data_IF_060112718604
#
_entry.id   IF_060112718604
#
_cell.length_a   1.000
_cell.length_b   1.000
_cell.length_c   1.000
_cell.angle_alpha   90.00
_cell.angle_beta   90.00
_cell.angle_gamma   90.00
#
_symmetry.space_group_name_H-M   'P 1'
#
loop_
_entity.id
_entity.type
_entity.pdbx_description
1 polymer ?
#
# COMPACT_ATOMS: atom_id res chain seq x y z
N UNK A 1 27.89 -30.09 29.08
CA UNK A 1 28.42 -28.89 29.76
C UNK A 1 28.40 -28.01 27.91
N UNK A 2 27.43 -27.71 28.07
CA UNK A 2 27.78 -26.91 26.06
C UNK A 2 28.56 -25.70 26.65
N UNK A 3 29.53 -25.51 26.22
CA UNK A 3 30.47 -24.13 26.34
C UNK A 3 29.47 -23.11 25.32
N UNK A 4 28.67 -22.12 25.77
CA UNK A 4 28.25 -20.61 25.09
C UNK A 4 29.78 -20.12 24.95
N UNK A 5 29.64 -20.12 23.29
CA UNK A 5 31.12 -19.64 22.72
C UNK A 5 30.23 -17.79 22.94
N UNK A 6 31.08 -17.04 24.05
CA UNK A 6 30.19 -15.71 23.86
C UNK A 6 31.20 -15.24 22.43
N UNK A 7 30.19 -14.80 21.73
CA UNK A 7 30.27 -13.67 20.59
C UNK A 7 29.88 -12.62 21.19
N UNK A 8 31.71 -12.07 20.99
CA UNK A 8 31.65 -10.30 21.11
C UNK A 8 31.59 -9.89 19.83
N UNK A 9 30.86 -9.17 19.91
CA UNK A 9 31.07 -8.21 18.84
C UNK A 9 31.76 -6.69 18.34
N UNK A 10 32.27 -6.19 18.04
CA UNK A 10 33.35 -5.50 17.46
C UNK A 10 33.16 -4.29 16.76
N UNK A 11 33.42 -3.22 17.00
CA UNK A 11 32.46 -1.63 16.32
C UNK A 11 33.79 -1.95 15.52
N UNK A 12 33.65 -1.87 13.45
CA UNK A 12 34.28 -1.68 12.91
C UNK A 12 33.59 -0.07 12.19
N UNK A 13 34.99 0.59 12.66
CA UNK A 13 35.52 1.50 11.50
C UNK A 13 35.43 1.65 10.54
N UNK A 14 34.28 2.36 9.62
CA UNK A 14 33.43 2.49 8.47
C UNK A 14 34.44 3.36 7.31
N UNK A 15 34.88 3.13 6.41
CA UNK A 15 35.21 4.02 5.77
C UNK A 15 34.87 5.22 5.31
N UNK A 16 33.77 5.72 5.60
CA UNK A 16 33.38 7.01 5.38
C UNK A 16 33.28 8.17 6.38
N UNK A 17 33.86 9.70 6.20
CA UNK A 17 33.78 10.67 7.37
C UNK A 17 32.77 10.65 7.69
N UNK A 18 32.46 10.62 9.01
CA UNK A 18 31.25 11.12 9.58
C UNK A 18 30.53 11.99 9.08
N UNK A 19 29.20 11.98 8.42
CA UNK A 19 28.10 12.72 8.22
C UNK A 19 27.03 13.08 9.50
N UNK A 20 26.99 14.43 9.40
CA UNK A 20 26.17 14.77 10.62
C UNK A 20 24.70 14.58 10.49
N UNK A 21 23.89 13.09 9.89
CA UNK A 21 23.03 13.01 9.76
C UNK A 21 23.06 11.18 9.45
N UNK A 22 22.03 10.05 10.40
CA UNK A 22 22.14 9.04 10.23
C UNK A 22 22.09 8.98 8.90
N UNK A 23 22.73 8.10 8.21
CA UNK A 23 22.76 7.31 6.71
C UNK A 23 22.71 5.99 7.12
N UNK A 24 21.84 5.53 6.24
CA UNK A 24 20.79 3.84 5.77
C UNK A 24 22.45 3.55 5.35
N UNK A 25 23.19 2.90 5.30
CA UNK A 25 24.20 2.19 4.53
C UNK A 25 23.40 0.89 4.37
N UNK A 26 23.70 0.37 3.12
CA UNK A 26 23.24 -1.32 2.41
C UNK A 26 24.19 -2.23 2.33
N UNK A 27 24.05 -3.31 3.55
CA UNK A 27 24.82 -4.34 2.62
C UNK A 27 24.65 -5.16 1.83
N UNK A 28 25.44 -5.08 0.72
CA UNK A 28 25.40 -5.64 -0.40
C UNK A 28 25.68 -7.28 -0.20
N UNK A 29 26.60 -8.19 0.76
CA UNK A 29 27.31 -9.31 0.85
C UNK A 29 28.74 -8.99 0.66
N UNK A 30 29.08 -10.32 1.45
CA UNK A 30 30.62 -10.68 1.61
C UNK A 30 31.40 -11.71 0.83
N UNK A 31 32.62 -11.61 0.28
CA UNK A 31 33.15 -12.64 0.00
C UNK A 31 34.43 -13.07 0.23
N UNK A 32 35.53 -13.67 0.74
CA UNK A 32 36.44 -14.43 1.19
C UNK A 32 37.34 -12.51 1.79
N UNK A 33 36.15 -12.17 2.87
CA UNK A 33 36.81 -11.05 3.79
C UNK A 33 36.51 -9.75 3.20
N UNK A 34 36.03 -9.47 1.74
CA UNK A 34 35.54 -8.08 1.20
C UNK A 34 34.37 -8.18 1.52
N UNK A 35 33.74 -7.06 1.33
CA UNK A 35 32.57 -6.72 1.91
C UNK A 35 32.16 -5.58 0.52
N UNK A 36 30.80 -5.53 -0.19
CA UNK A 36 30.29 -5.01 -0.80
C UNK A 36 29.54 -3.33 -0.20
N UNK A 37 29.54 -2.23 -0.32
CA UNK A 37 28.75 -1.66 0.79
C UNK A 37 28.04 -0.74 -0.72
N UNK A 38 26.76 -0.56 -0.51
CA UNK A 38 25.79 0.87 -1.08
C UNK A 38 25.85 2.20 -0.11
N UNK A 39 26.11 3.36 -0.25
CA UNK A 39 25.53 4.04 0.47
C UNK A 39 24.59 5.41 -0.13
N UNK A 40 24.24 6.55 0.35
CA UNK A 40 23.29 7.38 -0.23
C UNK A 40 23.71 7.82 -2.16
N UNK A 41 22.91 7.85 -2.94
CA UNK A 41 23.52 8.37 -3.99
C UNK A 41 23.58 7.58 -4.76
N UNK A 42 23.45 6.02 -4.98
CA UNK A 42 24.09 4.43 -5.43
C UNK A 42 25.28 4.52 -5.45
N UNK A 43 25.70 5.16 -4.96
CA UNK A 43 27.93 4.80 -5.07
C UNK A 43 27.75 3.06 -4.54
N UNK A 44 28.97 2.67 -4.69
CA UNK A 44 29.17 1.30 -4.28
C UNK A 44 30.85 1.38 -3.86
N UNK A 45 31.00 0.75 -2.80
CA UNK A 45 32.38 0.68 -2.37
C UNK A 45 32.84 -1.05 -2.10
N UNK A 46 33.60 -1.31 -2.36
CA UNK A 46 34.18 -3.07 -2.26
C UNK A 46 35.24 -2.27 -0.59
N UNK A 47 35.49 -2.92 0.39
CA UNK A 47 35.83 -2.33 1.23
C UNK A 47 36.34 -3.75 2.29
N UNK A 48 37.61 -3.90 2.47
CA UNK A 48 38.37 -5.03 3.31
C UNK A 48 38.45 -4.18 4.97
N UNK A 49 37.48 -4.87 5.74
CA UNK A 49 37.33 -4.17 7.33
C UNK A 49 38.86 -4.74 7.92
N UNK A 50 39.45 -5.54 7.45
CA UNK A 50 40.54 -6.28 7.92
C UNK A 50 41.66 -4.94 7.74
N UNK A 51 41.91 -4.42 6.56
CA UNK A 51 42.74 -3.94 5.76
C UNK A 51 42.67 -2.60 6.50
N UNK A 52 41.34 -2.05 6.90
CA UNK A 52 40.40 -0.80 6.31
C UNK A 52 41.25 -0.20 4.98
N UNK A 53 40.58 -0.97 3.80
CA UNK A 53 41.02 -0.14 2.38
C UNK A 53 39.92 0.01 2.14
N UNK A 54 39.39 0.63 0.87
CA UNK A 54 38.43 0.53 0.69
C UNK A 54 38.42 1.05 -0.94
N UNK A 55 37.65 0.61 -1.79
CA UNK A 55 38.01 1.10 -2.98
C UNK A 55 36.37 2.01 -3.52
N UNK A 56 36.20 2.66 -4.44
CA UNK A 56 34.92 3.12 -5.28
C UNK A 56 35.35 2.42 -6.25
N UNK A 57 33.55 2.02 -6.47
CA UNK A 57 33.40 1.37 -7.95
C UNK A 57 32.80 2.50 -8.62
N UNK A 58 33.30 1.99 -9.98
CA UNK A 58 33.00 3.04 -11.17
C UNK A 58 31.37 3.29 -11.22
N UNK A 59 30.84 4.54 -11.04
CA UNK A 59 28.95 4.75 -11.30
C UNK A 59 28.66 3.85 -12.97
N UNK A 60 27.52 3.36 -12.23
CA UNK A 60 27.10 2.89 -13.24
C UNK A 60 25.79 3.97 -14.20
N UNK A 61 26.29 4.37 -15.42
CA UNK A 61 25.38 5.63 -15.97
C UNK A 61 24.17 4.61 -16.80
N UNK A 62 23.43 5.29 -15.95
CA UNK A 62 21.64 5.08 -16.14
C UNK A 62 20.90 6.06 -16.82
N UNK A 63 20.26 5.94 -17.85
CA UNK A 63 19.44 7.48 -18.65
C UNK A 63 17.74 7.15 -17.72
N UNK A 64 17.86 6.69 -17.18
CA UNK A 64 16.13 6.35 -16.42
C UNK A 64 15.84 6.39 -15.37
N UNK A 65 15.18 6.65 -14.56
CA UNK A 65 14.86 6.73 -13.29
C UNK A 65 15.02 5.67 -12.34
N UNK A 66 16.38 4.76 -12.01
CA UNK A 66 16.08 3.37 -11.47
C UNK A 66 15.31 3.53 -10.17
N UNK A 67 14.82 2.41 -9.86
CA UNK A 67 13.59 2.68 -8.38
C UNK A 67 13.88 1.70 -7.68
N UNK A 68 14.64 0.63 -7.91
CA UNK A 68 15.55 -0.27 -6.91
C UNK A 68 16.83 -0.99 -7.87
N UNK A 69 17.51 -1.42 -6.62
CA UNK A 69 18.79 -2.52 -7.05
C UNK A 69 18.94 -3.74 -6.04
N UNK A 70 19.20 -4.70 -6.78
CA UNK A 70 20.03 -6.16 -5.66
C UNK A 70 21.49 -5.93 -6.17
N UNK A 71 22.33 -5.66 -5.29
CA UNK A 71 23.81 -6.97 -5.51
C UNK A 71 24.36 -7.69 -4.72
N UNK A 72 25.71 -8.25 -5.59
CA UNK A 72 26.12 -9.78 -4.86
C UNK A 72 27.69 -9.40 -5.17
N UNK A 73 28.66 -10.41 -4.41
CA UNK A 73 30.12 -9.95 -4.45
C UNK A 73 30.30 -11.74 -4.54
N UNK A 74 31.36 -12.12 -5.71
CA UNK A 74 31.60 -13.18 -5.70
C UNK A 74 32.93 -13.45 -6.05
N UNK A 75 33.63 -14.34 -5.95
CA UNK A 75 34.87 -14.44 -6.61
C UNK A 75 34.90 -15.67 -7.38
N UNK A 76 36.03 -15.20 -8.50
CA UNK A 76 35.76 -15.97 -9.81
C UNK A 76 37.23 -16.72 -9.45
N UNK A 77 37.30 -18.17 -9.21
CA UNK A 77 38.57 -19.01 -9.61
C UNK A 77 38.85 -18.86 -10.78
N UNK A 78 38.52 -18.97 -11.68
CA UNK A 78 39.14 -19.14 -13.32
C UNK A 78 39.95 -18.26 -13.77
N UNK A 79 39.63 -17.00 -12.98
CA UNK A 79 40.25 -15.82 -13.50
C UNK A 79 41.14 -15.40 -12.21
N UNK A 80 40.73 -15.94 -10.74
CA UNK A 80 41.52 -14.93 -9.77
C UNK A 80 41.19 -13.89 -9.68
N UNK A 81 39.91 -13.44 -9.36
CA UNK A 81 39.05 -11.78 -9.21
C UNK A 81 37.77 -11.92 -8.86
N UNK A 82 37.69 -10.49 -8.13
CA UNK A 82 36.21 -10.69 -7.36
C UNK A 82 35.72 -9.77 -8.80
N UNK A 83 34.40 -10.18 -8.90
CA UNK A 83 33.55 -9.80 -9.34
C UNK A 83 32.07 -9.24 -8.27
N UNK A 84 31.49 -8.10 -9.21
CA UNK A 84 30.17 -7.59 -8.22
C UNK A 84 29.21 -7.80 -9.14
N UNK A 85 27.82 -7.82 -9.31
CA UNK A 85 27.15 -8.40 -9.82
C UNK A 85 25.92 -7.43 -9.50
N UNK A 86 25.95 -6.58 -10.18
CA UNK A 86 24.15 -5.31 -9.91
C UNK A 86 23.22 -5.82 -10.53
N UNK A 87 22.24 -6.06 -10.56
CA UNK A 87 20.84 -6.14 -10.66
C UNK A 87 19.81 -4.55 -10.74
N UNK A 88 19.87 -3.73 -11.80
CA UNK A 88 19.12 -2.91 -12.11
C UNK A 88 17.74 -2.90 -12.15
N UNK A 89 16.68 -2.19 -11.92
CA UNK A 89 15.49 -2.24 -11.93
C UNK A 89 14.91 -1.10 -12.21
N UNK A 90 14.02 -0.01 -13.46
CA UNK A 90 13.96 0.72 -14.07
C UNK A 90 12.51 0.93 -14.48
N UNK A 91 11.56 1.95 -14.25
CA UNK A 91 10.42 2.44 -14.93
C UNK A 91 10.94 2.63 -16.22
N UNK A 92 10.17 1.60 -17.51
CA UNK A 92 10.14 2.34 -18.76
C UNK A 92 9.40 2.15 -19.64
N UNK A 93 8.00 3.20 -20.12
CA UNK A 93 7.50 3.20 -20.85
C UNK A 93 5.97 1.71 -20.19
N UNK A 94 5.80 2.12 -18.48
CA UNK A 94 5.00 1.72 -18.12
C UNK A 94 5.49 0.23 -18.13
N UNK A 95 7.11 -0.41 -18.07
CA UNK A 95 7.21 -1.47 -17.93
C UNK A 95 8.56 -1.69 -17.13
N UNK A 96 8.40 -2.92 -16.40
CA UNK A 96 10.23 -3.25 -15.59
C UNK A 96 11.22 -3.62 -16.21
N UNK A 97 11.86 -2.62 -16.53
CA UNK A 97 13.15 -3.15 -17.05
C UNK A 97 14.35 -3.40 -16.00
N UNK A 98 14.74 -4.36 -16.61
CA UNK A 98 15.96 -5.14 -15.82
C UNK A 98 17.38 -5.13 -16.54
N UNK A 99 18.10 -4.69 -15.96
CA UNK A 99 19.52 -4.74 -16.71
C UNK A 99 20.19 -5.30 -15.32
N UNK A 100 21.06 -6.43 -16.25
CA UNK A 100 22.03 -6.65 -15.17
C UNK A 100 24.03 -6.54 -15.47
N UNK A 101 24.70 -5.59 -14.61
CA UNK A 101 26.06 -5.65 -15.16
C UNK A 101 26.40 -6.50 -13.74
N UNK A 102 28.24 -6.56 -14.73
CA UNK A 102 28.95 -7.08 -13.63
C UNK A 102 30.31 -6.48 -13.76
N UNK A 103 30.24 -5.95 -12.45
CA UNK A 103 31.73 -5.20 -12.53
C UNK A 103 32.93 -6.52 -12.17
N UNK A 104 34.31 -6.48 -12.84
CA UNK A 104 35.34 -6.98 -12.66
C UNK A 104 36.67 -6.21 -12.12
N UNK A 105 37.24 -6.51 -10.94
CA UNK A 105 38.28 -6.07 -9.89
C UNK A 105 39.64 -4.90 -11.05
N UNK A 106 39.91 -6.64 -11.40
CA UNK A 106 41.16 -6.55 -12.10
C UNK A 106 41.26 -5.68 -13.48
N UNK A 107 40.13 -5.47 -14.18
CA UNK A 107 39.92 -4.65 -15.16
C UNK A 107 39.49 -3.58 -14.80
N UNK A 108 38.60 -3.21 -13.62
CA UNK A 108 38.21 -2.02 -12.86
C UNK A 108 36.97 -1.60 -14.13
N UNK A 109 36.14 -2.44 -14.37
CA UNK A 109 35.37 -2.20 -15.60
C UNK A 109 33.78 -2.92 -15.46
N UNK A 110 32.58 -2.13 -15.76
CA UNK A 110 31.40 -3.23 -16.15
C UNK A 110 31.11 -3.57 -17.40
N UNK A 111 30.59 -4.77 -17.34
CA UNK A 111 29.58 -5.04 -18.27
C UNK A 111 28.52 -5.63 -17.98
N UNK A 112 27.56 -5.40 -19.25
CA UNK A 112 26.21 -6.09 -19.01
C UNK A 112 26.31 -7.19 -19.44
N UNK A 113 25.08 -8.37 -19.17
CA UNK A 113 25.02 -9.30 -19.35
C UNK A 113 23.62 -9.75 -19.26
N UNK A 114 22.92 -10.72 -19.89
CA UNK A 114 21.77 -11.16 -20.26
C UNK A 114 20.67 -10.53 -19.06
N UNK A 115 19.22 -10.10 -19.52
CA UNK A 115 18.51 -9.65 -18.35
C UNK A 115 17.95 -10.67 -17.44
N UNK A 116 17.86 -10.56 -16.26
CA UNK A 116 17.27 -11.79 -15.72
C UNK A 116 16.19 -12.03 -15.83
N UNK A 117 15.24 -12.89 -16.26
CA UNK A 117 13.97 -13.39 -16.63
C UNK A 117 12.85 -13.03 -15.67
N UNK A 118 13.76 -13.42 -14.13
CA UNK A 118 12.58 -13.85 -12.67
C UNK A 118 12.29 -12.37 -12.44
N UNK A 119 11.63 -12.54 -11.31
CA UNK A 119 11.22 -11.58 -10.33
C UNK A 119 11.86 -11.74 -9.04
N UNK A 120 12.65 -10.72 -8.62
CA UNK A 120 13.56 -11.12 -7.59
C UNK A 120 12.89 -10.29 -6.08
N UNK A 121 13.35 -10.81 -5.06
CA UNK A 121 12.46 -10.06 -4.07
C UNK A 121 13.15 -8.97 -3.78
N UNK A 122 12.80 -7.75 -3.80
CA UNK A 122 13.47 -6.46 -3.50
C UNK A 122 14.24 -6.40 -2.11
N UNK A 123 15.44 -5.84 -2.20
CA UNK A 123 16.07 -6.00 -0.81
C UNK A 123 16.88 -7.34 -0.36
N UNK A 124 17.39 -8.34 -1.51
CA UNK A 124 17.79 -9.55 -1.08
C UNK A 124 19.36 -9.45 -1.51
N UNK A 125 20.15 -9.11 -0.93
CA UNK A 125 21.69 -9.17 -1.06
C UNK A 125 22.05 -10.80 -1.81
N UNK A 126 22.75 -10.61 -2.85
CA UNK A 126 23.11 -11.61 -3.69
C UNK A 126 23.91 -12.89 -2.63
N UNK A 127 23.87 -14.13 -2.31
CA UNK A 127 24.83 -15.09 -1.69
C UNK A 127 25.63 -15.94 -2.91
N UNK A 128 26.92 -15.58 -2.23
CA UNK A 128 28.09 -16.20 -3.17
C UNK A 128 28.18 -17.69 -2.30
N UNK A 129 27.97 -18.78 -2.92
CA UNK A 129 28.16 -20.06 -2.37
C UNK A 129 28.84 -20.96 -4.14
N UNK A 130 29.34 -21.97 -3.79
CA UNK A 130 29.94 -22.83 -4.80
C UNK A 130 30.41 -21.89 -5.87
N UNK A 131 30.62 -20.97 -5.84
CA UNK A 131 31.42 -20.47 -7.47
C UNK A 131 30.17 -19.60 -8.22
N UNK A 132 29.26 -19.50 -7.68
CA UNK A 132 27.79 -19.08 -8.21
C UNK A 132 26.99 -18.18 -7.19
N UNK A 133 26.30 -16.70 -7.76
CA UNK A 133 25.57 -15.79 -7.29
C UNK A 133 23.70 -16.49 -6.92
N UNK A 134 23.41 -16.48 -5.69
CA UNK A 134 22.01 -16.94 -5.58
C UNK A 134 21.47 -16.00 -5.25
N UNK A 135 20.25 -15.95 -5.38
CA UNK A 135 19.28 -15.13 -5.85
C UNK A 135 17.73 -15.41 -5.07
N UNK A 136 17.11 -15.33 -4.20
CA UNK A 136 15.59 -15.63 -4.10
C UNK A 136 14.92 -14.77 -5.49
N UNK A 137 13.93 -15.32 -5.62
CA UNK A 137 13.00 -15.26 -6.47
C UNK A 137 11.39 -15.69 -6.26
N UNK A 138 10.56 -14.81 -6.77
CA UNK A 138 9.26 -15.50 -6.92
C UNK A 138 8.84 -16.31 -8.27
N UNK A 139 9.24 -17.43 -7.73
CA UNK A 139 8.73 -18.17 -9.18
C UNK A 139 6.77 -18.05 -9.25
N UNK A 140 6.50 -17.15 -10.41
CA UNK A 140 5.10 -16.89 -10.70
C UNK A 140 4.97 -17.57 -11.81
N UNK A 141 4.21 -19.34 -11.77
CA UNK A 141 4.08 -20.02 -12.90
C UNK A 141 3.44 -19.25 -13.86
N UNK A 142 3.27 -19.64 -14.92
CA UNK A 142 3.11 -18.78 -16.41
C UNK A 142 2.14 -18.33 -16.66
N UNK A 143 0.98 -19.20 -15.96
CA UNK A 143 -0.39 -18.67 -16.50
C UNK A 143 -1.00 -17.77 -15.94
N UNK A 144 -1.61 -16.64 -16.93
CA UNK A 144 -1.75 -15.71 -15.96
C UNK A 144 -3.56 -15.87 -15.78
N UNK A 145 -4.25 -15.51 -14.57
CA UNK A 145 -5.56 -15.56 -14.06
C UNK A 145 -6.36 -14.45 -14.70
N UNK A 146 -5.45 -13.51 -14.75
CA UNK A 146 -6.90 -12.01 -16.05
C UNK A 146 -5.49 -10.95 -15.77
N UNK A 147 -6.31 -10.13 -16.59
CA UNK A 147 -5.51 -9.21 -17.32
C UNK A 147 -5.88 -7.72 -16.52
N UNK A 148 -5.36 -6.50 -15.96
CA UNK A 148 -5.89 -5.28 -16.07
C UNK A 148 -5.99 -4.40 -17.00
N UNK A 149 -6.73 -3.83 -16.76
CA UNK A 149 -7.47 -2.86 -18.06
C UNK A 149 -7.32 -1.38 -17.36
N UNK A 150 -6.28 -0.38 -18.46
CA UNK A 150 -5.91 0.39 -17.92
C UNK A 150 -7.31 1.21 -18.54
N UNK A 151 -7.93 2.55 -16.86
CA UNK A 151 -9.01 2.99 -16.94
C UNK A 151 -7.61 4.78 -17.15
N UNK A 152 -8.43 5.73 -17.99
CA UNK A 152 -8.34 7.21 -17.87
C UNK A 152 -8.74 7.91 -16.94
N UNK A 153 -7.89 8.60 -16.55
CA UNK A 153 -8.20 9.81 -15.14
C UNK A 153 -9.33 10.55 -15.62
N UNK A 154 -9.79 10.68 -14.78
CA UNK A 154 -10.74 12.18 -14.90
C UNK A 154 -10.14 13.47 -14.70
N UNK A 155 -8.82 13.35 -15.26
CA UNK A 155 -7.95 14.90 -15.27
C UNK A 155 -7.05 14.91 -16.02
N UNK A 156 -6.39 15.75 -16.83
CA UNK A 156 -5.80 16.01 -17.87
C UNK A 156 -4.29 15.34 -16.97
N UNK A 157 -3.30 14.57 -17.57
CA UNK A 157 -2.25 13.86 -17.05
C UNK A 157 -1.22 14.99 -16.98
N UNK A 158 -0.61 15.25 -15.70
CA UNK A 158 0.06 16.82 -15.47
C UNK A 158 1.19 16.40 -15.66
N UNK A 159 2.40 16.98 -15.88
CA UNK A 159 3.85 16.98 -15.70
C UNK A 159 4.79 17.01 -14.84
N UNK A 160 4.06 16.43 -13.71
CA UNK A 160 4.47 15.84 -12.47
C UNK A 160 4.34 14.36 -11.71
N UNK A 161 4.60 14.02 -10.86
CA UNK A 161 4.03 12.87 -9.95
C UNK A 161 2.92 13.62 -9.22
N UNK A 162 1.76 13.04 -9.29
CA UNK A 162 0.49 13.08 -8.47
C UNK A 162 0.17 12.22 -7.45
N UNK A 163 -0.06 12.05 -6.43
CA UNK A 163 -0.97 11.08 -5.48
C UNK A 163 -2.30 11.10 -5.64
N UNK A 164 -3.18 10.04 -5.46
CA UNK A 164 -4.27 9.85 -5.48
C UNK A 164 -5.05 8.86 -4.63
N UNK A 165 -5.49 9.38 -3.65
CA UNK A 165 -5.98 9.00 -3.07
C UNK A 165 -8.04 8.33 -3.05
N UNK A 166 -7.96 7.11 -2.49
CA UNK A 166 -9.46 6.40 -3.24
C UNK A 166 -10.06 6.88 -1.69
N UNK A 167 -11.50 7.70 -1.93
CA UNK A 167 -12.11 7.98 -0.79
C UNK A 167 -13.55 7.32 -0.28
N UNK A 168 -13.47 6.37 -1.20
CA UNK A 168 -14.94 5.54 -1.04
C UNK A 168 -15.71 5.24 -2.71
N UNK A 169 -16.02 4.84 -2.76
CA UNK A 169 -17.46 4.37 -3.68
C UNK A 169 -19.06 4.21 -3.48
N UNK A 170 -19.74 4.65 -4.38
CA UNK A 170 -20.91 4.05 -3.99
C UNK A 170 -22.02 4.07 -5.07
N UNK A 171 -22.76 3.08 -5.56
CA UNK A 171 -23.19 2.84 -6.90
C UNK A 171 -22.73 3.56 -7.68
N UNK A 172 -21.18 2.71 -7.76
CA UNK A 172 -20.27 2.90 -9.17
C UNK A 172 -20.31 3.70 -9.36
N UNK A 173 -20.17 5.57 -9.21
CA UNK A 173 -19.24 6.47 -8.22
C UNK A 173 -17.95 6.32 -7.31
N UNK A 174 -16.64 7.22 -8.14
CA UNK A 174 -15.69 7.02 -6.81
C UNK A 174 -15.40 8.37 -6.79
N UNK A 175 -14.99 8.49 -5.36
CA UNK A 175 -14.85 9.70 -4.61
C UNK A 175 -12.78 9.50 -5.07
N UNK A 176 -11.97 10.19 -5.91
CA UNK A 176 -10.75 10.62 -5.27
C UNK A 176 -10.52 12.36 -5.04
N UNK A 177 -9.00 11.64 -4.29
CA UNK A 177 -8.95 13.12 -4.05
C UNK A 177 -7.39 12.92 -4.92
N UNK A 178 -7.07 14.03 -5.46
CA UNK A 178 -5.90 14.19 -6.25
C UNK A 178 -4.67 15.84 -5.67
N UNK A 179 -3.60 14.89 -5.36
CA UNK A 179 -2.56 15.85 -4.69
C UNK A 179 -2.76 16.20 -3.44
N UNK A 180 -4.15 16.17 -2.73
CA UNK A 180 -4.29 16.30 -1.61
C UNK A 180 -5.07 17.35 -1.41
N UNK A 181 -6.01 18.08 -2.26
CA UNK A 181 -7.04 19.10 -2.24
C UNK A 181 -7.74 19.40 -3.44
N UNK A 182 -7.74 18.59 -4.93
CA UNK A 182 -8.38 18.55 -5.93
C UNK A 182 -9.61 17.34 -5.63
N UNK A 183 -10.66 17.46 -5.51
CA UNK A 183 -11.40 16.42 -5.30
C UNK A 183 -12.43 16.02 -6.63
N UNK A 184 -12.60 14.80 -7.30
CA UNK A 184 -13.13 14.58 -7.95
C UNK A 184 -14.12 13.44 -7.66
N UNK A 185 -15.63 13.46 -7.92
CA UNK A 185 -16.44 12.34 -8.46
C UNK A 185 -16.68 11.94 -9.75
N UNK A 186 -15.95 10.74 -9.99
CA UNK A 186 -16.01 9.60 -11.30
C UNK A 186 -16.47 8.76 -11.09
N UNK A 187 -17.50 8.05 -12.30
CA UNK A 187 -17.89 7.29 -12.81
C UNK A 187 -16.68 6.35 -13.83
N UNK A 188 -16.36 5.62 -13.60
CA UNK A 188 -15.18 4.87 -14.49
C UNK A 188 -15.58 3.96 -15.50
N UNK A 189 -16.47 3.79 -15.64
CA UNK A 189 -17.46 2.62 -16.46
C UNK A 189 -17.94 4.08 -17.82
N UNK A 190 -18.89 5.22 -17.04
CA UNK A 190 -19.08 6.23 -18.06
C UNK A 190 -17.77 7.00 -18.63
N UNK A 191 -16.47 7.19 -17.87
CA UNK A 191 -15.85 8.27 -18.05
C UNK A 191 -16.12 9.45 -17.91
N UNK A 192 -17.52 9.89 -17.11
CA UNK A 192 -17.73 11.09 -17.09
C UNK A 192 -17.25 11.76 -15.50
N UNK A 193 -17.10 12.54 -15.24
CA UNK A 193 -16.43 13.24 -14.02
C UNK A 193 -16.90 14.70 -12.96
N UNK A 194 -16.38 15.19 -12.13
CA UNK A 194 -17.42 16.31 -11.90
C UNK A 194 -16.05 16.99 -10.90
N UNK A 195 -15.82 17.61 -10.89
CA UNK A 195 -14.61 18.65 -10.27
C UNK A 195 -15.57 18.87 -8.89
N UNK A 196 -14.99 18.67 -7.55
CA UNK A 196 -15.75 19.62 -6.59
C UNK A 196 -15.17 20.74 -6.51
N UNK A 197 -16.08 22.03 -6.22
CA UNK A 197 -15.23 22.93 -5.50
C UNK A 197 -14.30 23.02 -4.24
N UNK A 198 -13.48 23.35 -4.48
CA UNK A 198 -11.98 23.58 -3.57
C UNK A 198 -12.69 23.84 -2.05
N UNK A 199 -12.27 22.89 -1.13
CA UNK A 199 -12.49 23.61 0.30
C UNK A 199 -10.83 24.39 0.57
N UNK A 200 -11.76 25.54 1.09
CA UNK A 200 -10.13 26.37 1.89
C UNK A 200 -10.18 25.65 3.19
N UNK A 201 -8.62 25.27 2.54
CA UNK A 201 -7.87 24.61 3.57
C UNK A 201 -7.09 25.73 5.06
N UNK A 202 -7.39 25.20 6.17
CA UNK A 202 -6.92 26.11 6.89
C UNK A 202 -5.18 25.64 6.89
N UNK A 203 -4.11 26.29 6.85
CA UNK A 203 -2.83 26.05 7.24
C UNK A 203 -2.49 25.38 8.20
N UNK A 204 -3.16 25.00 9.04
CA UNK A 204 -2.93 24.12 10.22
C UNK A 204 -3.83 22.60 10.47
N UNK A 205 -4.21 22.24 9.03
CA UNK A 205 -4.42 21.07 8.61
C UNK A 205 -3.43 20.07 8.65
N UNK A 206 -3.69 18.85 9.17
CA UNK A 206 -2.79 17.77 9.30
C UNK A 206 -3.13 16.20 8.53
N UNK A 207 -4.42 16.12 8.40
CA UNK A 207 -5.50 15.06 8.19
C UNK A 207 -6.03 15.08 7.36
N UNK A 208 -6.81 14.61 6.45
CA UNK A 208 -8.46 14.83 5.75
C UNK A 208 -8.49 13.02 5.30
N UNK A 209 -10.05 13.25 5.91
CA UNK A 209 -10.92 12.14 5.94
C UNK A 209 -12.04 12.44 4.96
N UNK A 210 -12.52 11.54 3.95
CA UNK A 210 -13.28 11.69 3.16
C UNK A 210 -14.31 10.36 2.80
N UNK A 211 -15.88 10.95 2.75
CA UNK A 211 -16.43 8.94 2.21
C UNK A 211 -17.16 9.97 1.39
N UNK A 212 -17.88 9.22 0.41
CA UNK A 212 -18.96 8.93 -0.91
C UNK A 212 -19.48 8.53 -0.14
N UNK A 213 -21.14 8.70 -0.56
CA UNK A 213 -22.23 7.75 0.34
C UNK A 213 -23.88 8.24 -0.33
N UNK A 214 -24.73 7.45 -0.44
CA UNK A 214 -26.11 8.08 -1.10
C UNK A 214 -27.10 8.00 -0.38
N UNK A 215 -27.71 9.15 -0.41
CA UNK A 215 -28.60 9.63 1.19
C UNK A 215 -30.15 9.45 0.29
N UNK A 216 -30.84 8.21 0.82
CA UNK A 216 -32.13 7.92 -0.08
C UNK A 216 -33.64 8.91 0.42
N UNK A 217 -32.91 9.89 1.45
CA UNK A 217 -34.06 10.78 1.89
C UNK A 217 -34.53 12.04 1.05
N UNK A 218 -33.59 12.44 0.14
CA UNK A 218 -33.07 13.18 -0.73
C UNK A 218 -32.86 13.01 -1.83
N UNK A 219 -32.50 11.39 -1.98
CA UNK A 219 -32.51 10.99 -3.80
C UNK A 219 -31.25 11.42 -4.26
N UNK A 220 -30.01 11.49 -3.54
CA UNK A 220 -28.70 12.19 -4.02
C UNK A 220 -27.45 11.45 -3.35
N UNK A 221 -26.28 12.26 -3.63
CA UNK A 221 -25.11 11.48 -2.97
C UNK A 221 -24.17 12.73 -2.44
N UNK A 222 -23.97 12.35 -1.26
CA UNK A 222 -23.29 13.13 -0.75
C UNK A 222 -21.58 12.66 -0.45
N UNK A 223 -20.72 14.22 -0.41
CA UNK A 223 -19.24 13.77 -0.38
C UNK A 223 -19.32 14.42 1.22
N UNK A 224 -18.60 13.82 1.88
CA UNK A 224 -18.32 14.71 3.61
C UNK A 224 -16.68 14.09 3.27
N UNK A 225 -15.84 15.61 3.78
CA UNK A 225 -14.65 15.70 4.31
C UNK A 225 -14.30 16.33 5.71
N UNK A 226 -13.70 15.66 6.40
CA UNK A 226 -13.68 15.88 7.56
C UNK A 226 -12.21 16.23 7.84
N UNK A 227 -12.04 17.56 8.27
CA UNK A 227 -10.73 18.22 8.07
C UNK A 227 -10.64 18.48 9.82
N UNK A 228 -9.09 17.56 9.78
CA UNK A 228 -8.28 17.49 11.29
C UNK A 228 -7.74 19.06 11.28
N UNK A 229 -7.78 19.23 12.23
CA UNK A 229 -6.44 21.07 12.15
C UNK A 229 -6.29 20.92 13.61
N UNK A 230 -5.05 21.42 14.31
CA UNK A 230 -4.51 21.85 15.39
C UNK A 230 -5.13 23.37 15.84
N UNK A 231 -5.86 23.65 16.73
CA UNK A 231 -6.08 25.02 16.94
C UNK A 231 -5.89 25.35 18.56
N UNK A 232 -5.28 25.80 19.23
CA UNK A 232 -4.63 26.36 20.20
C UNK A 232 -4.30 24.90 20.81
N UNK A 233 -3.32 24.12 20.47
CA UNK A 233 -3.13 22.79 20.87
C UNK A 233 -4.21 21.41 21.22
N UNK A 234 -5.54 22.34 20.65
CA UNK A 234 -6.95 21.07 20.72
C UNK A 234 -6.56 20.63 19.31
N UNK A 235 -7.28 19.11 18.69
CA UNK A 235 -7.00 18.65 17.54
C UNK A 235 -8.94 19.22 17.39
N UNK A 236 -9.07 20.05 16.13
CA UNK A 236 -10.74 20.02 15.94
C UNK A 236 -10.84 19.57 14.44
N UNK A 237 -12.01 18.90 14.02
CA UNK A 237 -12.77 17.98 13.26
C UNK A 237 -13.76 18.81 12.46
N UNK A 238 -13.37 20.51 11.90
CA UNK A 238 -14.60 20.51 11.31
C UNK A 238 -14.66 19.77 9.81
N UNK A 239 -16.44 19.24 9.57
CA UNK A 239 -17.23 18.69 8.92
C UNK A 239 -17.81 19.48 7.39
N UNK A 240 -17.36 19.10 6.32
CA UNK A 240 -18.05 20.03 5.50
C UNK A 240 -18.80 18.47 4.43
N UNK A 241 -19.70 18.99 4.24
CA UNK A 241 -20.96 18.04 3.41
C UNK A 241 -20.93 18.45 1.86
N UNK A 242 -20.48 17.81 0.75
CA UNK A 242 -20.76 18.77 -0.33
C UNK A 242 -22.21 17.28 -0.65
N UNK A 243 -23.12 18.54 -1.54
CA UNK A 243 -24.19 17.70 -2.30
C UNK A 243 -24.14 17.64 -3.78
N UNK A 244 -24.21 16.57 -4.09
CA UNK A 244 -24.26 16.60 -5.68
C UNK A 244 -24.93 17.56 -6.67
N UNK A 245 -26.23 17.44 -6.32
CA UNK A 245 -27.66 17.77 -7.36
C UNK A 245 -27.44 19.88 -6.36
N UNK A 246 -26.83 19.79 -5.61
CA UNK A 246 -27.20 21.15 -5.34
C UNK A 246 -25.36 22.12 -5.98
N UNK A 247 -24.27 21.21 -6.10
CA UNK A 247 -23.07 21.53 -6.44
C UNK A 247 -22.31 22.72 -5.30
N UNK A 248 -22.65 22.18 -4.13
CA UNK A 248 -22.29 23.13 -2.83
C UNK A 248 -21.84 22.03 -1.98
N UNK A 249 -20.69 23.07 -1.26
CA UNK A 249 -20.37 22.40 0.32
C UNK A 249 -21.59 22.95 1.33
N UNK A 250 -21.72 22.43 2.59
CA UNK A 250 -22.13 23.07 3.85
C UNK A 250 -21.50 22.37 4.90
N UNK A 251 -21.38 23.48 5.77
CA UNK A 251 -20.61 22.73 7.23
C UNK A 251 -21.96 22.36 8.04
N UNK A 252 -21.22 21.09 9.01
CA UNK A 252 -22.45 20.58 10.07
C UNK A 252 -21.52 20.81 11.23
N UNK A 253 -21.75 20.43 12.43
CA UNK A 253 -21.47 20.39 13.38
C UNK A 253 -20.03 19.09 13.01
N UNK A 254 -19.11 19.94 14.64
CA UNK A 254 -17.90 19.41 14.00
C UNK A 254 -17.49 17.85 15.10
N UNK A 255 -16.84 17.08 14.20
CA UNK A 255 -16.62 15.80 14.45
C UNK A 255 -16.30 15.02 15.55
N UNK A 256 -17.02 14.56 17.14
CA UNK A 256 -16.47 14.87 18.39
C UNK A 256 -15.18 13.41 18.59
N UNK A 257 -15.20 13.08 17.57
CA UNK A 257 -13.71 11.81 17.60
C UNK A 257 -12.49 12.10 16.71
N UNK A 258 -11.66 12.17 17.64
CA UNK A 258 -10.39 12.01 16.36
C UNK A 258 -9.77 10.83 15.70
N UNK A 259 -10.01 11.16 14.24
CA UNK A 259 -9.75 10.28 13.35
C UNK A 259 -8.51 10.29 12.65
N UNK A 260 -7.41 10.64 13.54
CA UNK A 260 -5.78 10.51 13.45
C UNK A 260 -5.37 9.24 13.02
N UNK A 261 -4.88 8.78 11.69
CA UNK A 261 -4.89 7.53 11.18
C UNK A 261 -5.42 6.21 10.96
N UNK A 262 -6.68 7.24 10.65
CA UNK A 262 -8.19 6.21 9.85
C UNK A 262 -7.78 6.42 8.70
N UNK A 263 -8.57 5.48 8.24
CA UNK A 263 -8.59 4.95 6.44
C UNK A 263 -9.72 6.04 6.25
N UNK A 264 -10.24 5.92 4.72
CA UNK A 264 -11.42 6.97 4.08
C UNK A 264 -12.79 6.14 4.58
N UNK A 265 -13.57 7.19 4.48
CA UNK A 265 -14.96 6.59 4.71
C UNK A 265 -15.92 5.31 4.16
N UNK A 266 -16.32 4.50 5.14
CA UNK A 266 -17.15 3.36 4.58
C UNK A 266 -18.40 3.41 4.52
N UNK A 267 -18.87 3.52 3.38
CA UNK A 267 -20.88 3.62 3.20
C UNK A 267 -21.46 2.34 3.09
N UNK A 268 -21.91 2.23 4.06
CA UNK A 268 -23.01 1.03 4.56
C UNK A 268 -24.44 1.45 4.85
N UNK A 269 -25.93 0.87 4.39
CA UNK A 269 -26.70 1.32 5.04
C UNK A 269 -26.81 2.72 4.97
N UNK A 270 -26.96 3.92 3.94
CA UNK A 270 -27.19 5.23 4.41
C UNK A 270 -25.92 5.97 5.48
N UNK A 271 -25.05 5.06 5.32
CA UNK A 271 -24.21 5.48 7.00
C UNK A 271 -22.61 5.11 6.70
N UNK A 272 -21.63 6.34 6.93
CA UNK A 272 -20.38 6.54 6.49
C UNK A 272 -19.71 6.25 8.06
N UNK A 273 -18.53 5.24 7.84
CA UNK A 273 -18.16 5.30 9.49
C UNK A 273 -16.71 4.93 8.85
N UNK A 274 -15.92 5.20 9.72
CA UNK A 274 -13.99 5.24 10.51
C UNK A 274 -14.15 5.36 11.42
N UNK A 275 -12.52 4.60 11.69
CA UNK A 275 -12.21 3.98 12.91
C UNK A 275 -11.37 5.02 13.54
N UNK A 276 -11.34 4.85 15.11
CA UNK A 276 -10.72 5.90 16.05
C UNK A 276 -9.71 5.12 16.86
N UNK A 277 -8.69 5.01 16.23
CA UNK A 277 -7.39 4.69 16.65
C UNK A 277 -6.90 5.28 18.06
N UNK A 278 -7.50 6.78 18.21
CA UNK A 278 -6.95 7.37 19.88
C UNK A 278 -8.36 6.77 20.56
N UNK A 279 -9.47 6.46 20.30
CA UNK A 279 -10.71 5.81 21.31
C UNK A 279 -10.82 4.62 21.38
N UNK A 280 -9.86 3.85 21.53
CA UNK A 280 -9.58 2.33 21.93
C UNK A 280 -10.29 1.55 20.48
N UNK A 281 -10.01 2.49 19.50
CA UNK A 281 -10.61 1.70 18.25
C UNK A 281 -12.14 1.23 18.08
N UNK A 282 -12.90 2.50 18.41
CA UNK A 282 -14.04 2.79 18.35
C UNK A 282 -14.83 3.00 16.44
N UNK A 283 -15.85 2.49 16.27
CA UNK A 283 -16.32 2.67 15.20
C UNK A 283 -17.40 4.11 14.75
N UNK A 284 -16.59 4.83 14.55
CA UNK A 284 -17.70 6.47 14.48
C UNK A 284 -18.11 6.47 13.68
N UNK A 285 -20.12 6.72 13.36
CA UNK A 285 -20.11 6.71 12.19
C UNK A 285 -20.66 8.38 11.94
N UNK A 286 -21.37 8.33 10.37
CA UNK A 286 -22.37 9.74 10.29
C UNK A 286 -23.17 8.87 9.20
N UNK A 287 -24.66 9.36 9.66
CA UNK A 287 -26.19 9.09 9.23
C UNK A 287 -26.45 10.10 7.89
N UNK A 288 -26.33 9.81 6.98
CA UNK A 288 -25.93 11.10 6.18
C UNK A 288 -27.49 11.91 5.57
N UNK A 289 -28.36 10.89 6.16
CA UNK A 289 -29.66 11.39 5.74
C UNK A 289 -29.58 12.16 7.23
N UNK A 290 -29.59 11.98 8.62
CA UNK A 290 -29.74 13.02 9.82
C UNK A 290 -28.54 14.17 9.79
N UNK A 291 -27.36 13.57 9.25
CA UNK A 291 -26.26 14.23 9.73
C UNK A 291 -25.84 14.42 10.48
N UNK A 292 -26.35 13.20 11.85
CA UNK A 292 -25.54 13.04 13.14
C UNK A 292 -24.95 12.14 13.73
N UNK A 293 -24.01 12.27 14.37
CA UNK A 293 -22.78 11.22 14.61
C UNK A 293 -23.42 10.06 15.50
N UNK A 294 -22.73 8.96 15.73
CA UNK A 294 -23.20 7.79 16.37
C UNK A 294 -21.85 7.10 16.08
N UNK A 295 -22.18 5.91 17.25
CA UNK A 295 -20.72 5.25 17.22
C UNK A 295 -21.56 3.54 16.85
N UNK A 296 -20.89 2.72 16.25
CA UNK A 296 -21.10 1.51 16.06
C UNK A 296 -20.45 0.24 17.31
N UNK A 297 -20.93 -0.39 17.98
CA UNK A 297 -20.19 -1.49 18.83
C UNK A 297 -19.09 -2.64 18.16
N UNK A 298 -18.34 -2.70 18.34
CA UNK A 298 -17.24 -3.38 17.79
C UNK A 298 -17.56 -5.01 18.33
N UNK A 299 -17.57 -5.96 17.64
CA UNK A 299 -17.28 -7.80 18.40
C UNK A 299 -16.79 -7.82 19.81
N UNK A 300 -17.70 -8.52 20.15
CA UNK A 300 -16.53 -9.36 21.32
C UNK A 300 -15.31 -9.93 21.19
N UNK A 301 -14.31 -9.72 21.04
CA UNK A 301 -13.24 -10.46 20.34
C UNK A 301 -12.42 -11.81 21.36
N UNK A 302 -12.09 -12.69 21.05
CA UNK A 302 -11.71 -13.68 21.53
C UNK A 302 -10.25 -13.55 22.62
N UNK A 303 -9.12 -12.62 21.89
CA UNK A 303 -7.95 -12.15 21.88
C UNK A 303 -7.76 -10.48 22.36
N UNK A 304 -7.13 -10.16 23.47
CA UNK A 304 -7.34 -8.85 23.94
C UNK A 304 -6.13 -8.08 22.90
N UNK A 305 -5.29 -8.30 22.92
CA UNK A 305 -3.75 -7.58 21.81
C UNK A 305 -4.22 -7.63 20.48
N UNK A 306 -4.13 -6.71 20.04
CA UNK A 306 -4.24 -5.98 19.06
C UNK A 306 -3.50 -5.09 18.08
N UNK A 307 -2.99 -5.20 17.21
CA UNK A 307 -1.70 -4.22 16.14
C UNK A 307 -2.84 -3.03 15.59
N UNK A 308 -3.45 -3.36 14.48
CA UNK A 308 -4.46 -2.81 13.73
C UNK A 308 -5.86 -3.06 13.78
N UNK A 309 -6.70 -2.12 12.91
CA UNK A 309 -7.85 -2.48 13.33
C UNK A 309 -8.02 -1.84 11.30
N UNK A 310 -8.80 -2.79 10.61
CA UNK A 310 -8.92 -2.34 9.27
C UNK A 310 -10.43 -2.51 9.35
N UNK A 311 -11.53 -1.21 8.67
CA UNK A 311 -12.71 -1.23 8.41
C UNK A 311 -13.25 -1.09 6.26
N UNK A 312 -14.11 -2.30 6.27
CA UNK A 312 -14.75 -2.04 4.67
C UNK A 312 -15.75 -2.34 4.96
N UNK A 313 -16.69 -3.11 3.64
CA UNK A 313 -17.08 -3.90 3.19
C UNK A 313 -16.75 -5.36 2.53
N UNK A 314 -17.69 -6.25 2.72
CA UNK A 314 -17.71 -7.61 2.27
C UNK A 314 -19.48 -8.33 2.12
N UNK A 315 -18.83 -8.31 1.13
CA UNK A 315 -21.05 -8.90 0.29
C UNK A 315 -21.96 -8.11 0.80
N UNK A 316 -21.30 -6.66 0.60
CA UNK A 316 -22.67 -5.48 1.22
C UNK A 316 -22.76 -5.56 3.20
N UNK A 317 -21.96 -5.88 3.69
CA UNK A 317 -22.16 -5.66 4.99
C UNK A 317 -20.80 -5.18 5.49
N UNK A 318 -21.00 -4.03 6.45
CA UNK A 318 -19.97 -3.56 7.41
C UNK A 318 -18.80 -4.86 7.55
N UNK A 319 -17.80 -4.58 7.67
CA UNK A 319 -16.46 -5.50 7.64
C UNK A 319 -15.30 -4.99 8.13
N UNK A 320 -14.64 -5.59 9.52
CA UNK A 320 -13.76 -5.39 10.23
C UNK A 320 -12.63 -5.96 10.11
N UNK A 321 -11.52 -5.87 10.14
CA UNK A 321 -10.20 -6.47 9.55
C UNK A 321 -8.92 -6.45 11.03
N UNK A 322 -9.09 -7.51 12.05
CA UNK A 322 -8.53 -6.84 13.36
C UNK A 322 -7.00 -8.12 13.78
N UNK A 323 -5.89 -7.26 13.23
CA UNK A 323 -4.73 -7.90 13.13
C UNK A 323 -4.41 -8.02 13.90
N UNK A 324 -3.49 -9.26 14.48
CA UNK A 324 -2.52 -10.04 15.46
C UNK A 324 -0.95 -10.17 15.23
N UNK A 325 -0.43 -10.77 16.28
CA UNK A 325 1.32 -10.93 15.55
C UNK A 325 1.21 -11.94 14.43
N UNK A 326 -0.27 -13.19 14.37
CA UNK A 326 -0.05 -14.49 14.16
C UNK A 326 -1.26 -14.23 12.71
N UNK A 327 -1.62 -13.91 13.21
CA UNK A 327 -3.01 -13.67 11.91
C UNK A 327 -3.45 -12.38 12.34
N UNK A 328 -4.45 -12.49 10.84
CA UNK A 328 -5.34 -11.62 10.69
C UNK A 328 -7.06 -12.06 10.91
N UNK A 329 -8.30 -11.91 11.70
CA UNK A 329 -9.84 -12.40 11.97
C UNK A 329 -10.25 -11.14 11.06
N UNK A 330 -11.37 -11.55 10.08
CA UNK A 330 -12.55 -11.02 9.76
C UNK A 330 -13.53 -10.94 10.73
N UNK A 331 -14.36 -10.47 10.70
CA UNK A 331 -15.41 -9.92 10.97
C UNK A 331 -16.75 -9.22 10.09
N UNK A 332 -17.47 -9.68 9.70
CA UNK A 332 -18.72 -9.17 9.23
C UNK A 332 -19.90 -8.76 10.34
N UNK A 333 -20.79 -7.83 10.13
CA UNK A 333 -21.65 -7.49 10.77
C UNK A 333 -22.63 -8.14 9.97
N UNK A 334 -23.61 -9.04 10.38
CA UNK A 334 -24.65 -9.47 9.23
C UNK A 334 -26.17 -9.14 9.59
N UNK A 335 -26.50 -7.98 10.24
CA UNK A 335 -27.59 -6.91 10.63
C UNK A 335 -26.77 -5.92 11.24
N UNK A 336 -26.83 -5.08 9.99
CA UNK A 336 -26.27 -3.81 10.36
C UNK A 336 -26.73 -3.15 11.62
N UNK A 337 -26.12 -2.65 12.72
CA UNK A 337 -26.56 -1.72 13.97
C UNK A 337 -26.13 -2.96 14.84
N UNK A 338 -26.81 -4.32 14.60
CA UNK A 338 -27.10 -4.97 15.57
C UNK A 338 -25.46 -5.85 16.50
N UNK A 339 -25.21 -5.08 17.55
CA UNK A 339 -23.72 -5.91 17.79
C UNK A 339 -23.62 -7.48 18.09
N UNK A 340 -25.04 -8.13 18.08
CA UNK A 340 -24.63 -9.54 17.91
C UNK A 340 -24.41 -10.41 16.93
N UNK A 341 -25.05 -9.21 15.86
CA UNK A 341 -24.76 -10.25 14.67
C UNK A 341 -23.49 -10.17 13.77
N UNK A 342 -22.42 -9.27 14.57
CA UNK A 342 -20.94 -9.47 13.96
C UNK A 342 -20.73 -10.92 14.14
N UNK A 343 -20.14 -11.71 13.14
CA UNK A 343 -19.49 -13.18 13.06
C UNK A 343 -18.17 -13.24 12.86
N UNK A 344 -17.55 -13.85 13.30
CA UNK A 344 -16.14 -13.96 12.68
C UNK A 344 -16.42 -15.49 11.46
N UNK A 345 -16.14 -14.29 10.22
CA UNK A 345 -15.63 -14.91 8.91
C UNK A 345 -14.77 -16.28 8.61
N UNK A 346 -13.92 -15.27 8.94
CA UNK A 346 -12.21 -16.29 8.95
C UNK A 346 -11.78 -15.69 9.84
N UNK A 347 -9.97 -16.57 9.84
CA UNK A 347 -8.64 -16.43 10.61
C UNK A 347 -7.85 -16.17 9.30
N UNK A 348 -7.22 -15.42 9.11
CA UNK A 348 -6.05 -15.40 7.91
C UNK A 348 -4.79 -15.59 8.66
N UNK A 349 -3.98 -16.42 8.82
CA UNK A 349 -2.53 -16.95 8.98
C UNK A 349 -1.52 -15.85 8.86
N UNK A 350 -0.45 -15.00 9.15
CA UNK A 350 0.74 -14.86 8.50
C UNK A 350 1.36 -15.61 8.12
N UNK A 351 2.10 -15.61 6.21
CA UNK A 351 2.93 -16.49 6.06
C UNK A 351 4.22 -16.55 6.78
N UNK A 352 4.77 -15.07 7.09
CA UNK A 352 5.95 -15.00 8.13
C UNK A 352 5.87 -14.03 8.83
N UNK A 353 6.71 -14.03 9.74
CA UNK A 353 6.49 -13.08 10.72
C UNK A 353 7.01 -11.79 10.77
N UNK A 354 7.63 -11.29 9.11
CA UNK A 354 8.18 -10.26 8.45
C UNK A 354 6.86 -9.66 7.18
N UNK A 355 5.77 -10.31 7.73
CA UNK A 355 4.97 -10.40 6.48
C UNK A 355 3.73 -8.67 6.65
N UNK A 356 3.59 -8.13 5.83
CA UNK A 356 3.43 -5.98 6.07
C UNK A 356 1.85 -6.69 6.52
N UNK A 357 0.95 -5.55 7.40
CA UNK A 357 -0.46 -5.80 7.82
C UNK A 357 -1.39 -6.23 6.70
N UNK A 358 -2.14 -6.99 7.00
CA UNK A 358 -3.05 -7.12 5.67
C UNK A 358 -3.90 -6.34 5.36
N UNK A 359 -4.49 -5.28 4.33
CA UNK A 359 -5.23 -5.00 4.07
C UNK A 359 -7.33 -5.21 4.59
N UNK A 360 -7.96 -4.52 4.45
CA UNK A 360 -9.30 -5.25 4.61
C UNK A 360 -9.57 -6.21 3.42
N UNK A 361 -10.37 -7.36 3.15
CA UNK A 361 -10.73 -8.42 1.96
C UNK A 361 -11.31 -7.75 1.17
N UNK A 362 -11.22 -7.65 -0.06
CA UNK A 362 -11.95 -7.17 -1.28
C UNK A 362 -13.09 -7.80 -1.38
N UNK A 363 -13.13 -9.34 -1.49
CA UNK A 363 -14.21 -9.58 -2.13
C UNK A 363 -13.89 -11.55 -1.48
N UNK A 364 -14.89 -11.99 -1.32
CA UNK A 364 -15.03 -13.35 -1.16
C UNK A 364 -15.19 -14.35 -2.53
N UNK A 365 -14.64 -14.95 -3.07
CA UNK A 365 -14.80 -15.91 -4.18
C UNK A 365 -16.05 -16.83 -4.25
N UNK A 366 -16.50 -17.29 -5.27
CA UNK A 366 -16.89 -18.21 -5.35
C UNK A 366 -17.26 -20.10 -4.65
N UNK A 367 -15.80 -20.10 -4.37
CA UNK A 367 -15.09 -21.24 -3.88
C UNK A 367 -15.16 -20.81 -2.27
N UNK A 368 -15.72 -19.81 -1.62
CA UNK A 368 -15.36 -19.48 -0.55
C UNK A 368 -13.76 -18.76 -0.15
N UNK A 369 -12.85 -18.87 -1.20
CA UNK A 369 -11.74 -18.35 -0.68
C UNK A 369 -11.70 -16.69 -0.69
N UNK A 370 -10.52 -16.33 0.24
CA UNK A 370 -10.62 -14.59 0.56
C UNK A 370 -9.97 -14.06 -0.21
N UNK A 371 -10.08 -12.98 -1.04
CA UNK A 371 -8.76 -12.17 -1.65
C UNK A 371 -8.88 -11.10 -1.33
N UNK A 372 -6.60 -10.99 -0.28
CA UNK A 372 -6.76 -9.54 0.28
C UNK A 372 -5.58 -8.86 -0.49
N UNK A 373 -5.39 -8.13 0.04
CA UNK A 373 -4.08 -7.80 -0.25
C UNK A 373 -3.01 -7.42 0.85
N UNK A 374 -1.83 -7.80 1.21
CA UNK A 374 -0.91 -7.98 1.83
C UNK A 374 0.20 -6.67 1.98
N UNK A 375 0.07 -5.59 0.96
CA UNK A 375 0.57 -4.46 1.37
C UNK A 375 1.67 -4.87 -0.17
N UNK A 376 2.36 -5.86 -0.51
CA UNK A 376 2.91 -5.92 -1.68
C UNK A 376 2.38 -6.49 -2.96
N UNK A 377 1.59 -7.63 -2.54
CA UNK A 377 0.41 -8.08 -3.40
C UNK A 377 -0.86 -8.45 -2.99
N UNK A 378 -1.62 -9.25 -4.02
CA UNK A 378 -2.74 -9.86 -4.15
C UNK A 378 -2.57 -10.95 -3.80
N UNK A 379 -3.14 -11.77 -3.00
CA UNK A 379 -3.45 -12.90 -2.47
C UNK A 379 -4.64 -13.31 -1.73
N UNK A 380 -4.59 -14.97 -2.67
CA UNK A 380 -6.29 -15.42 -2.19
C UNK A 380 -5.30 -16.58 -0.99
N UNK A 381 -6.70 -16.57 -0.44
CA UNK A 381 -6.64 -17.56 0.82
C UNK A 381 -7.32 -18.63 0.94
N UNK A 382 -7.26 -20.22 0.70
CA UNK A 382 -8.23 -21.19 1.00
C UNK A 382 -8.37 -21.45 2.27
N UNK A 383 -9.12 -21.05 2.79
CA UNK A 383 -9.55 -21.55 4.17
C UNK A 383 -9.56 -23.23 4.62
N UNK A 384 -10.21 -23.44 3.65
CA UNK A 384 -10.08 -25.35 3.67
C UNK A 384 -9.37 -26.03 3.51
N UNK A 385 -8.56 -25.66 2.87
CA UNK A 385 -7.24 -26.25 2.62
C UNK A 385 -5.55 -25.41 3.40
N UNK A 386 -6.38 -24.65 4.31
CA UNK A 386 -5.55 -23.26 4.83
C UNK A 386 -4.30 -22.73 3.19
N UNK A 387 -4.42 -22.84 2.36
CA UNK A 387 -3.59 -22.60 1.19
C UNK A 387 -3.55 -21.10 1.12
N UNK A 388 -2.79 -20.53 0.47
CA UNK A 388 -2.29 -19.05 -0.42
C UNK A 388 -2.01 -19.38 -1.49
N UNK A 389 -2.56 -18.79 -2.37
CA UNK A 389 -1.75 -18.41 -3.37
C UNK A 389 -1.93 -17.09 -4.31
N UNK A 390 -1.27 -16.66 -5.20
CA UNK A 390 -1.02 -14.85 -6.15
C UNK A 390 -1.65 -15.26 -7.27
N UNK A 391 -2.53 -14.77 -7.15
CA UNK A 391 -3.22 -14.10 -8.53
C UNK A 391 -2.10 -13.54 -9.43
N UNK A 392 -1.71 -14.35 -10.52
CA UNK A 392 -1.58 -13.49 -11.66
C UNK A 392 -1.99 -12.91 -12.82
N UNK A 393 -1.75 -10.99 -12.18
CA UNK A 393 -2.44 -9.82 -13.15
C UNK A 393 -1.77 -9.21 -14.37
N UNK A 394 -1.94 -9.33 -15.29
CA UNK A 394 -1.40 -8.91 -16.66
C UNK A 394 -1.73 -7.39 -16.51
N UNK A 395 -0.42 -7.08 -17.21
CA UNK A 395 -0.42 -5.40 -17.17
C UNK A 395 -0.51 -4.17 -16.05
N UNK A 396 -0.49 -5.62 -14.52
CA UNK A 396 -0.42 -4.67 -13.75
C UNK A 396 0.81 -4.76 -12.50
N UNK A 397 1.04 -3.30 -12.43
CA UNK A 397 2.45 -2.92 -11.70
C UNK A 397 2.58 -3.63 -10.20
N UNK A 398 3.46 -3.42 -9.75
CA UNK A 398 4.39 -3.72 -8.48
C UNK A 398 4.22 -3.15 -6.70
N UNK A 399 3.35 -2.09 -7.39
CA UNK A 399 3.01 -1.10 -6.14
C UNK A 399 1.45 -1.08 -6.90
N UNK A 400 0.44 -1.14 -5.75
CA UNK A 400 -1.20 -1.02 -5.90
C UNK A 400 -1.71 -1.16 -4.73
N UNK A 401 -2.70 -0.30 -4.59
CA UNK A 401 -3.84 0.04 -3.55
C UNK A 401 -4.85 -0.46 -4.39
N UNK A 402 -5.78 -1.77 -3.84
CA UNK A 402 -6.94 -2.54 -4.23
C UNK A 402 -8.21 -1.65 -3.69
N UNK A 403 -9.29 -1.54 -4.38
CA UNK A 403 -10.92 -1.42 -3.82
C UNK A 403 -11.56 -1.90 -4.34
N UNK A 404 -12.54 -2.71 -3.91
CA UNK A 404 -13.86 -3.16 -4.85
C UNK A 404 -14.21 -2.19 -5.59
N UNK A 405 -14.69 -2.34 -7.05
CA UNK A 405 -16.22 -1.47 -7.35
C UNK A 405 -16.71 -2.19 -8.22
N UNK A 406 -18.19 -2.00 -8.42
CA UNK A 406 -19.33 -1.98 -9.05
C UNK A 406 -19.26 -1.26 -10.13
N UNK A 407 -19.46 -1.51 -11.54
CA UNK A 407 -19.87 -0.92 -12.68
C UNK A 407 -21.21 -0.52 -12.51
N UNK A 408 -22.11 1.08 -13.06
CA UNK A 408 -23.05 1.80 -13.01
C UNK A 408 -23.29 2.39 -14.04
N UNK A 409 -24.22 3.02 -14.40
CA UNK A 409 -24.47 4.05 -15.45
C UNK A 409 -24.78 5.69 -14.36
N UNK A 410 -24.53 5.66 -13.27
CA UNK A 410 -25.32 6.48 -12.58
C UNK A 410 -24.16 7.61 -12.70
N UNK A 411 -24.60 8.92 -13.36
CA UNK A 411 -23.79 9.90 -13.97
C UNK A 411 -23.25 10.95 -12.28
N UNK A 412 -22.29 11.22 -12.99
CA UNK A 412 -21.80 12.12 -11.95
C UNK A 412 -21.81 13.63 -11.92
N UNK A 413 -22.05 13.86 -13.01
CA UNK A 413 -22.60 15.11 -13.16
C UNK A 413 -24.46 15.36 -12.75
N UNK A 414 -24.36 16.76 -12.12
CA UNK A 414 -25.87 17.29 -11.43
C UNK A 414 -27.25 16.99 -12.39
N UNK A 415 -26.48 17.66 -13.50
CA UNK A 415 -27.61 18.02 -14.87
C UNK A 415 -28.16 16.89 -15.62
N UNK A 416 -27.59 15.67 -15.53
CA UNK A 416 -27.63 14.23 -16.22
C UNK A 416 -28.60 13.41 -15.44
N UNK A 417 -29.99 13.26 -15.11
CA UNK A 417 -31.32 12.78 -14.36
C UNK A 417 -31.02 11.23 -14.60
N UNK A 418 -29.52 10.77 -14.57
CA UNK A 418 -29.67 9.05 -14.27
C UNK A 418 -29.17 8.78 -12.92
N UNK A 419 -29.94 9.14 -11.78
CA UNK A 419 -29.68 8.75 -10.68
C UNK A 419 -29.65 7.13 -9.86
N UNK A 420 -30.66 6.41 -11.07
CA UNK A 420 -30.81 5.31 -9.92
C UNK A 420 -30.64 4.20 -11.24
N UNK A 421 -29.73 3.26 -11.31
CA UNK A 421 -30.36 1.71 -12.03
C UNK A 421 -30.44 0.92 -10.43
N UNK A 422 -31.93 0.45 -10.38
CA UNK A 422 -32.11 -0.64 -9.66
C UNK A 422 -31.20 -2.03 -9.82
N UNK A 423 -30.31 -2.60 -8.93
CA UNK A 423 -29.67 -3.72 -9.34
C UNK A 423 -30.58 -4.81 -8.92
N UNK A 424 -31.37 -5.66 -9.66
CA UNK A 424 -31.87 -7.28 -9.49
C UNK A 424 -31.27 -8.00 -8.79
#
# INVERSE_FOLDING_TARGET
MHEQSDTTAVDLDYPFDKPRKIVLIGFNGSCNGLVCIMVPGYIMYLWNPATRKSMELPLIKMRNNVFSHTCGIGYDDSIDDYKVVVILSAHVDRVIQKRVEVYTLRTDSWRRIRDCPHSLKWTDSGIFVSGALHWTSSIMHEQSDTTAVDIDYPFEKPRERVWIDFNGSCNGLVCIMVTGYIMYVWNPATRKSTELPVIKMLNTVFNNKCGIGYDDSIDDYKVVVILSAHVDRVIQNRVEVYTLRTDSWRRIGDCPHSLAGSDSGIFVSGVLHWTSRDSNWIIVSLDLAKETYGEVLQPDYDRVCCLDLGLGVLSGCLCLLRQYDDCADVWVMKDYGIRESWTKLIAIPYLTPTDDAYSIPLCILKNNEVLVDNGMHLVRYCPKDAKFSYPKIQNCFASFSAYPYVESLVSPNSDDGIHRQQQY
#
